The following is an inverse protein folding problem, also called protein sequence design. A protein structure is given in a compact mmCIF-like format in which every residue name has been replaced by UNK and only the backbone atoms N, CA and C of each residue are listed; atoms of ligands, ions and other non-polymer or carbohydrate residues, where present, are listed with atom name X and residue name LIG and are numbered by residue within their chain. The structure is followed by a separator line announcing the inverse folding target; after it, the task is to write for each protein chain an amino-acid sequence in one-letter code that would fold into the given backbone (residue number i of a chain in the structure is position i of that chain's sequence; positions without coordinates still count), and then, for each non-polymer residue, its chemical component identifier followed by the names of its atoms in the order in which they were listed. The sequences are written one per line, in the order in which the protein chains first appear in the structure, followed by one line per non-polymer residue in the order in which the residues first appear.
data_IF_887340423003
#
_entry.id   IF_887340423003
#
_cell.length_a   1.000
_cell.length_b   1.000
_cell.length_c   1.000
_cell.angle_alpha   90.00
_cell.angle_beta   90.00
_cell.angle_gamma   90.00
#
_symmetry.space_group_name_H-M   'P 1'
#
loop_
_entity.id
_entity.type
_entity.pdbx_description
1 polymer ?
#
# COMPACT_ATOMS: atom_id res chain seq x y z
N UNK A 1 -84.15 24.02 5.05
CA UNK A 1 -83.78 22.89 4.69
C UNK A 1 -82.26 22.52 5.01
N UNK A 2 -82.05 21.85 5.90
CA UNK A 2 -80.38 21.33 6.09
C UNK A 2 -79.87 20.67 5.03
N UNK A 3 -78.57 21.16 4.65
CA UNK A 3 -77.51 20.07 3.91
C UNK A 3 -76.12 20.63 4.89
N UNK A 4 -75.88 19.46 5.83
CA UNK A 4 -74.52 19.37 6.19
C UNK A 4 -73.69 19.21 4.98
N UNK A 5 -72.30 19.27 5.34
CA UNK A 5 -71.33 18.88 4.24
C UNK A 5 -70.01 18.14 5.49
N UNK A 6 -69.99 16.89 5.12
CA UNK A 6 -68.82 16.02 5.97
C UNK A 6 -67.25 16.76 5.41
N UNK A 7 -66.71 16.88 6.65
CA UNK A 7 -65.06 16.96 6.83
C UNK A 7 -64.74 15.96 6.46
N UNK A 8 -63.76 15.66 5.37
CA UNK A 8 -63.02 14.65 5.04
C UNK A 8 -61.60 15.08 5.77
N UNK A 9 -61.06 14.04 7.03
CA UNK A 9 -59.91 14.59 7.43
C UNK A 9 -58.84 13.94 6.52
N UNK A 10 -57.91 14.46 5.80
CA UNK A 10 -56.84 13.41 5.18
C UNK A 10 -55.89 13.43 6.76
N UNK A 11 -55.58 12.39 6.88
CA UNK A 11 -54.40 11.92 7.78
C UNK A 11 -53.07 11.79 6.73
N UNK A 12 -52.44 12.74 7.05
CA UNK A 12 -50.92 12.66 6.31
C UNK A 12 -50.10 11.61 7.01
N UNK A 13 -49.54 10.14 6.66
CA UNK A 13 -48.72 9.72 7.42
C UNK A 13 -47.14 10.15 7.44
N UNK A 14 -46.94 10.46 8.30
CA UNK A 14 -45.36 11.26 8.10
C UNK A 14 -44.75 10.50 8.10
N UNK A 15 -43.95 9.70 7.15
CA UNK A 15 -42.55 8.43 6.96
C UNK A 15 -41.19 9.51 7.25
N UNK A 16 -41.13 9.31 8.78
CA UNK A 16 -39.67 9.51 9.31
C UNK A 16 -39.00 8.69 8.27
N UNK A 17 -38.03 8.94 7.33
CA UNK A 17 -36.81 8.15 7.29
C UNK A 17 -35.81 8.57 8.22
N UNK A 18 -35.51 7.55 8.91
CA UNK A 18 -33.99 7.58 10.01
C UNK A 18 -33.37 7.25 8.95
N UNK A 19 -32.59 8.09 8.23
CA UNK A 19 -31.07 7.90 7.78
C UNK A 19 -30.13 7.74 8.66
N UNK A 20 -29.83 6.96 9.25
CA UNK A 20 -28.90 6.17 10.61
C UNK A 20 -27.40 6.45 9.66
N UNK A 21 -26.76 7.47 10.07
CA UNK A 21 -25.32 7.84 9.60
C UNK A 21 -24.83 6.30 10.25
N UNK A 22 -24.39 5.35 8.78
CA UNK A 22 -23.50 4.62 9.10
C UNK A 22 -21.93 5.15 9.42
N UNK A 23 -21.76 5.45 10.42
CA UNK A 23 -20.61 5.54 10.42
C UNK A 23 -19.52 4.25 10.66
N UNK A 24 -19.52 4.16 9.41
CA UNK A 24 -18.11 3.12 9.12
C UNK A 24 -17.05 3.48 10.25
N UNK A 25 -17.15 2.48 11.35
CA UNK A 25 -15.91 2.66 11.99
C UNK A 25 -14.99 1.96 10.77
N UNK A 26 -13.81 2.78 10.72
CA UNK A 26 -12.57 1.91 10.31
C UNK A 26 -11.88 1.03 11.04
N UNK A 27 -11.94 -0.32 10.65
CA UNK A 27 -11.49 -1.48 11.06
C UNK A 27 -10.29 -0.98 11.40
N UNK A 28 -9.91 -1.22 12.84
CA UNK A 28 -8.56 -1.06 13.54
C UNK A 28 -7.84 -2.20 12.97
N UNK A 29 -7.07 -2.09 13.18
CA UNK A 29 -5.83 -3.13 12.56
C UNK A 29 -5.83 -4.49 14.10
N UNK A 30 -5.85 -5.40 14.43
CA UNK A 30 -5.57 -5.93 15.48
C UNK A 30 -4.14 -5.79 16.22
N UNK A 31 -3.39 -5.75 17.30
CA UNK A 31 -1.94 -5.38 17.58
C UNK A 31 -1.73 -6.68 16.99
N UNK A 32 0.00 -6.49 16.48
CA UNK A 32 1.05 -7.45 16.06
C UNK A 32 1.03 -8.39 17.06
N UNK A 33 0.79 -9.89 16.88
CA UNK A 33 0.94 -11.49 17.30
C UNK A 33 2.53 -11.16 18.20
N UNK A 34 3.69 -9.87 17.26
CA UNK A 34 4.78 -10.38 18.02
C UNK A 34 5.14 -11.60 17.85
N UNK A 35 5.29 -12.44 17.02
CA UNK A 35 5.57 -13.69 16.01
C UNK A 35 6.43 -13.42 14.55
N UNK A 36 7.28 -13.78 14.95
CA UNK A 36 8.18 -14.10 13.23
C UNK A 36 7.63 -14.87 12.46
N UNK A 37 7.75 -14.02 11.05
CA UNK A 37 6.69 -14.89 9.92
C UNK A 37 7.69 -16.18 10.04
N UNK A 38 6.49 -16.75 8.37
CA UNK A 38 6.81 -18.71 8.27
C UNK A 38 8.16 -18.14 7.00
N UNK A 39 9.11 -18.78 7.63
CA UNK A 39 10.12 -18.72 6.54
C UNK A 39 10.33 -20.00 6.13
N UNK A 40 9.60 -20.79 6.07
CA UNK A 40 9.09 -21.60 5.17
C UNK A 40 8.91 -20.72 3.46
N UNK A 41 8.65 -19.66 3.42
CA UNK A 41 7.53 -19.16 2.07
C UNK A 41 8.67 -18.12 1.70
N UNK A 42 9.10 -17.56 0.53
CA UNK A 42 9.61 -16.42 0.13
C UNK A 42 9.33 -15.29 0.41
N UNK A 43 10.31 -14.35 0.51
CA UNK A 43 9.93 -13.13 1.32
C UNK A 43 9.18 -12.41 0.43
N UNK A 44 8.05 -12.02 1.15
CA UNK A 44 7.37 -10.62 0.04
C UNK A 44 7.55 -9.45 -0.02
N UNK A 45 7.91 -8.95 -1.27
CA UNK A 45 8.87 -7.65 -1.32
C UNK A 45 8.06 -6.62 -2.02
N UNK A 46 7.79 -5.36 -1.33
CA UNK A 46 7.03 -4.54 -1.86
C UNK A 46 7.88 -3.21 -1.59
N UNK A 47 7.92 -2.65 -2.54
CA UNK A 47 9.10 -1.69 -3.01
C UNK A 47 8.46 -0.14 -3.02
N UNK A 48 8.72 0.41 -2.41
CA UNK A 48 8.17 1.79 -1.99
C UNK A 48 9.32 2.97 -2.74
N UNK A 49 8.85 3.73 -3.71
CA UNK A 49 9.21 4.96 -4.71
C UNK A 49 8.75 6.19 -4.49
N UNK A 50 9.17 7.03 -5.45
CA UNK A 50 8.22 8.84 -5.25
C UNK A 50 9.30 9.45 -4.48
N UNK A 51 8.84 10.54 -4.21
CA UNK A 51 9.82 11.40 -3.96
C UNK A 51 9.37 12.33 -2.17
N UNK A 52 9.72 13.09 -1.57
CA UNK A 52 9.41 13.79 -0.39
C UNK A 52 8.26 12.90 0.57
N UNK A 53 7.34 13.31 -0.24
CA UNK A 53 6.20 12.65 0.75
C UNK A 53 6.27 11.42 0.87
N UNK A 54 6.90 10.13 -0.48
CA UNK A 54 7.22 8.75 0.14
C UNK A 54 8.37 8.59 1.12
N UNK A 55 9.37 9.62 1.03
CA UNK A 55 10.33 9.23 2.34
C UNK A 55 9.89 9.58 3.25
N UNK A 56 9.09 10.06 3.59
CA UNK A 56 7.79 10.50 5.14
C UNK A 56 9.02 11.38 6.12
N UNK A 57 7.80 12.65 7.10
CA UNK A 57 8.38 13.55 7.46
C UNK A 57 7.44 13.26 8.59
N UNK A 58 6.64 11.86 9.04
CA UNK A 58 5.65 12.09 10.16
C UNK A 58 6.63 12.28 11.73
N UNK A 59 5.87 13.17 12.60
CA UNK A 59 7.06 13.30 13.69
C UNK A 59 6.01 12.44 14.58
N UNK A 60 7.19 11.21 15.46
CA UNK A 60 6.99 10.28 15.95
C UNK A 60 6.36 11.06 17.49
N UNK A 61 7.06 12.02 18.13
CA UNK A 61 6.37 12.39 19.50
C UNK A 61 5.22 12.61 19.36
N UNK A 62 4.85 13.52 17.98
CA UNK A 62 3.16 14.06 18.01
C UNK A 62 2.80 12.83 17.32
N UNK A 63 2.86 11.82 16.83
CA UNK A 63 1.99 10.41 16.93
C UNK A 63 2.11 9.76 18.26
N UNK A 64 2.95 10.02 19.04
CA UNK A 64 2.79 8.93 20.45
C UNK A 64 1.78 10.16 21.33
N UNK A 65 1.30 10.88 21.24
CA UNK A 65 0.52 11.31 21.90
C UNK A 65 -1.36 10.97 21.34
N UNK A 66 -1.15 10.22 20.22
CA UNK A 66 -2.48 10.15 19.44
C UNK A 66 -2.71 8.74 19.19
N UNK A 67 -1.76 7.71 19.09
CA UNK A 67 -1.33 6.62 18.71
C UNK A 67 -1.78 5.61 19.57
N UNK A 68 -2.52 5.45 20.79
CA UNK A 68 -3.51 4.70 21.92
C UNK A 68 -4.89 5.34 21.14
N UNK A 69 -5.42 6.12 20.81
CA UNK A 69 -6.83 6.80 20.06
C UNK A 69 -6.98 6.53 19.08
N UNK A 70 -5.71 6.14 17.52
CA UNK A 70 -6.24 6.85 16.84
C UNK A 70 -6.05 5.43 16.10
N UNK A 71 -4.45 4.93 16.18
CA UNK A 71 -3.65 3.75 15.86
C UNK A 71 -3.30 3.30 17.11
N UNK A 72 -4.44 2.32 17.65
CA UNK A 72 -4.07 1.56 18.77
C UNK A 72 -3.12 0.92 18.43
N UNK A 73 -3.28 -0.13 17.44
CA UNK A 73 -2.58 -1.84 17.04
C UNK A 73 -0.29 -0.84 16.80
N UNK A 74 -0.09 0.31 17.15
CA UNK A 74 1.30 1.02 17.16
C UNK A 74 1.75 0.77 18.54
N UNK A 75 1.16 0.82 19.49
CA UNK A 75 1.58 0.69 20.98
C UNK A 75 0.83 -0.25 21.91
N UNK A 76 1.96 -0.52 22.49
CA UNK A 76 1.40 -1.47 23.64
C UNK A 76 0.92 -0.91 24.61
N UNK A 77 0.09 -2.16 26.06
CA UNK A 77 -0.47 -1.74 27.23
C UNK A 77 0.27 -0.54 27.80
N UNK A 78 1.64 -0.59 27.92
CA UNK A 78 2.46 0.66 28.47
C UNK A 78 2.79 1.75 27.59
N UNK A 79 2.04 1.96 26.60
CA UNK A 79 2.46 2.95 25.55
C UNK A 79 3.51 2.64 24.72
N UNK A 80 4.22 1.74 24.63
CA UNK A 80 5.35 1.75 23.96
C UNK A 80 5.68 1.20 22.87
N UNK A 81 6.35 1.81 21.59
CA UNK A 81 5.91 1.31 20.08
C UNK A 81 5.94 -0.36 19.86
N UNK A 82 4.97 -0.96 19.23
CA UNK A 82 5.00 -2.22 18.96
C UNK A 82 6.09 -2.56 17.63
N UNK A 83 6.47 -3.83 17.90
CA UNK A 83 7.10 -3.96 16.64
C UNK A 83 6.86 -4.95 15.87
N UNK A 84 6.55 -5.08 14.45
CA UNK A 84 6.21 -6.37 13.78
C UNK A 84 7.58 -7.13 13.42
N UNK A 85 7.46 -8.14 14.38
CA UNK A 85 8.76 -9.64 13.52
C UNK A 85 8.38 -10.01 12.46
N UNK A 86 7.36 -10.27 11.89
CA UNK A 86 6.83 -10.58 10.56
C UNK A 86 7.24 -9.52 9.41
N UNK A 87 7.35 -8.40 9.73
CA UNK A 87 7.55 -7.31 8.33
C UNK A 87 9.05 -6.30 8.49
N UNK A 88 9.90 -6.32 8.04
CA UNK A 88 11.28 -5.54 7.79
C UNK A 88 11.26 -4.38 6.99
N UNK A 89 11.89 -3.44 7.59
CA UNK A 89 11.55 -2.07 7.22
C UNK A 89 12.88 -1.77 6.85
N UNK A 90 13.15 -1.67 5.00
CA UNK A 90 14.91 -0.85 4.60
C UNK A 90 14.40 0.27 3.91
N UNK A 91 15.40 0.88 4.23
CA UNK A 91 15.38 2.46 3.51
C UNK A 91 16.95 2.56 2.78
N UNK A 92 16.54 2.79 1.48
CA UNK A 92 18.16 2.90 0.78
C UNK A 92 17.97 3.96 0.11
N UNK A 93 18.67 5.11 0.25
CA UNK A 93 18.48 6.73 -0.02
C UNK A 93 19.85 6.80 -1.01
N UNK A 94 19.55 6.78 -2.46
CA UNK A 94 20.75 7.55 -3.64
C UNK A 94 20.12 8.89 -3.92
N UNK A 95 21.34 9.31 -4.12
CA UNK A 95 21.12 10.59 -4.96
C UNK A 95 21.49 10.66 -6.11
N UNK A 96 21.04 10.53 -7.85
CA UNK A 96 22.05 9.96 -9.09
C UNK A 96 21.74 9.08 -9.21
N UNK A 97 22.14 8.29 -10.14
CA UNK A 97 22.55 6.74 -10.83
C UNK A 97 23.49 5.74 -9.69
N UNK A 98 23.72 6.22 -8.73
CA UNK A 98 24.92 5.40 -7.70
C UNK A 98 23.81 4.54 -6.64
N UNK A 99 24.15 3.82 -6.32
CA UNK A 99 23.71 2.36 -4.87
C UNK A 99 24.10 3.76 -4.67
N UNK A 100 22.60 3.53 -2.71
CA UNK A 100 22.56 4.47 -1.95
C UNK A 100 22.64 4.18 -0.96
N UNK A 101 23.21 4.80 0.27
CA UNK A 101 23.60 4.56 1.61
C UNK A 101 21.95 3.81 2.07
N UNK A 102 22.29 2.79 2.70
CA UNK A 102 21.36 2.51 3.81
C UNK A 102 20.86 3.12 5.27
N UNK A 103 19.34 3.80 4.97
CA UNK A 103 18.83 4.89 6.24
C UNK A 103 18.42 3.83 7.24
N UNK A 104 17.83 2.72 6.74
CA UNK A 104 16.79 1.75 7.94
C UNK A 104 17.03 0.55 7.44
N UNK A 105 17.28 0.03 8.84
CA UNK A 105 17.57 -1.90 8.45
C UNK A 105 16.90 -2.37 9.79
N UNK A 106 15.23 -2.49 10.18
CA UNK A 106 14.82 -2.73 11.33
C UNK A 106 13.30 -3.43 10.67
N UNK A 107 13.01 -4.12 12.42
CA UNK A 107 11.98 -4.57 11.79
C UNK A 107 10.55 -3.73 12.29
N UNK A 108 9.48 -3.61 11.61
CA UNK A 108 9.00 -2.57 11.34
C UNK A 108 8.25 -1.98 12.89
N UNK A 109 8.43 -0.96 13.00
CA UNK A 109 8.25 0.27 14.37
C UNK A 109 8.39 1.12 14.36
N UNK A 110 7.56 2.43 14.80
CA UNK A 110 7.69 3.95 14.45
C UNK A 110 9.73 4.04 15.58
N UNK A 111 9.99 4.42 14.40
CA UNK A 111 11.61 4.91 14.89
C UNK A 111 12.15 6.11 14.26
N UNK A 112 12.39 7.18 14.94
CA UNK A 112 12.58 8.71 14.24
C UNK A 112 11.15 8.90 13.13
N UNK A 113 11.58 9.52 12.08
CA UNK A 113 10.75 9.97 11.00
C UNK A 113 10.33 8.95 10.24
N UNK A 114 9.27 9.14 9.86
CA UNK A 114 8.83 7.98 9.23
C UNK A 114 7.79 8.59 8.02
N UNK A 115 6.92 7.74 7.32
CA UNK A 115 6.50 8.21 5.92
C UNK A 115 5.49 6.80 5.76
N UNK A 116 4.94 6.46 4.41
CA UNK A 116 3.58 6.02 4.55
C UNK A 116 3.99 4.61 4.91
N UNK A 117 5.39 4.13 4.80
CA UNK A 117 6.05 2.61 5.59
C UNK A 117 5.16 2.30 6.62
N UNK A 118 4.51 3.00 7.62
CA UNK A 118 4.09 1.84 8.37
C UNK A 118 2.83 1.66 8.66
N UNK A 119 1.71 2.61 8.33
CA UNK A 119 0.33 1.83 7.81
C UNK A 119 0.62 0.93 6.64
N UNK A 120 1.86 1.04 5.46
CA UNK A 120 1.77 -0.21 4.87
C UNK A 120 2.08 -1.00 5.30
N UNK A 121 3.06 -1.41 6.24
CA UNK A 121 3.66 -2.18 6.98
C UNK A 121 2.72 -3.30 7.38
N UNK A 122 2.08 -2.69 8.02
CA UNK A 122 0.84 -2.95 9.37
C UNK A 122 0.06 -3.63 8.64
N UNK A 123 -0.68 -3.10 7.72
CA UNK A 123 -1.84 -3.63 6.67
C UNK A 123 -1.22 -4.84 5.93
N UNK A 124 -0.24 -5.00 5.40
CA UNK A 124 0.37 -6.69 4.96
C UNK A 124 0.44 -7.52 5.69
N UNK A 125 1.82 -7.17 6.56
CA UNK A 125 1.74 -8.31 7.90
C UNK A 125 0.61 -8.62 8.52
N UNK A 126 -0.63 -8.04 8.39
CA UNK A 126 -1.94 -8.87 8.67
C UNK A 126 -2.72 -9.39 7.78
N UNK A 127 -1.83 -9.52 6.47
CA UNK A 127 -2.66 -10.42 5.67
C UNK A 127 -2.01 -11.89 5.04
N UNK A 128 -0.71 -11.82 5.71
CA UNK A 128 0.24 -12.88 5.11
C UNK A 128 0.60 -13.58 6.43
N UNK A 129 1.25 -15.11 6.50
CA UNK A 129 2.12 -15.38 7.44
C UNK A 129 3.58 -15.49 7.05
N UNK A 130 3.67 -15.77 5.34
CA UNK A 130 4.90 -15.04 4.92
C UNK A 130 5.93 -13.87 5.20
N UNK A 131 7.21 -13.72 4.98
CA UNK A 131 7.57 -13.06 5.63
C UNK A 131 7.56 -11.52 4.74
N UNK A 132 7.95 -10.46 5.26
CA UNK A 132 7.52 -9.14 4.27
C UNK A 132 8.34 -8.51 4.99
N UNK A 133 9.02 -7.82 3.38
CA UNK A 133 9.97 -6.47 3.23
C UNK A 133 9.28 -5.66 2.43
N UNK A 134 9.14 -4.35 3.42
CA UNK A 134 8.83 -2.99 2.97
C UNK A 134 10.45 -2.78 2.45
N UNK A 135 10.53 -2.25 1.66
CA UNK A 135 12.04 -1.74 0.84
C UNK A 135 11.74 -0.30 0.30
N UNK A 136 12.09 0.67 1.07
CA UNK A 136 11.52 2.34 0.60
C UNK A 136 13.11 2.25 -0.08
N UNK A 137 12.92 2.61 -1.23
CA UNK A 137 13.60 3.36 -2.19
C UNK A 137 13.84 4.76 -3.07
N UNK A 138 13.69 5.76 -2.25
CA UNK A 138 13.70 7.15 -2.77
C UNK A 138 13.96 8.26 -1.90
N UNK A 139 14.15 9.61 -2.87
CA UNK A 139 14.95 10.54 -2.48
C UNK A 139 14.06 11.99 -2.86
N UNK A 140 13.76 12.65 -1.77
CA UNK A 140 13.38 14.33 -2.11
C UNK A 140 13.26 14.98 -2.84
N UNK A 141 12.21 15.82 -3.73
CA UNK A 141 12.54 16.99 -4.80
C UNK A 141 12.88 15.88 -6.38
N UNK A 142 12.10 15.10 -6.67
CA UNK A 142 12.23 14.35 -7.64
C UNK A 142 11.06 14.35 -9.00
N UNK A 143 10.93 14.78 -10.03
CA UNK A 143 9.87 14.81 -11.11
C UNK A 143 10.17 13.17 -11.71
N UNK A 144 8.96 12.50 -11.99
CA UNK A 144 8.81 11.39 -12.72
C UNK A 144 8.86 12.35 -14.18
N UNK A 145 8.52 13.45 -15.02
CA UNK A 145 8.99 13.81 -15.99
C UNK A 145 10.44 14.40 -16.16
N UNK A 146 11.54 13.80 -15.63
CA UNK A 146 12.67 14.13 -15.51
C UNK A 146 13.76 13.16 -14.70
N UNK A 147 14.10 13.26 -13.26
CA UNK A 147 14.67 12.56 -12.27
C UNK A 147 14.52 11.11 -12.66
N UNK A 148 13.28 10.98 -12.69
CA UNK A 148 12.99 9.65 -12.77
C UNK A 148 11.85 9.09 -13.41
N UNK A 149 12.29 9.28 -14.70
CA UNK A 149 11.95 9.10 -16.21
C UNK A 149 12.35 7.57 -16.24
N UNK A 150 11.07 6.47 -16.99
CA UNK A 150 11.62 5.50 -16.76
C UNK A 150 11.64 4.99 -18.09
N UNK A 151 12.78 4.17 -18.30
CA UNK A 151 13.21 2.91 -19.06
C UNK A 151 11.90 3.11 -20.77
N UNK A 152 11.93 3.41 -22.04
CA UNK A 152 10.79 3.36 -22.36
C UNK A 152 10.07 5.07 -22.74
N UNK A 153 10.49 6.06 -22.21
CA UNK A 153 9.77 7.32 -22.29
C UNK A 153 10.75 7.70 -23.60
N UNK A 154 10.54 8.54 -24.58
CA UNK A 154 10.94 8.95 -25.92
C UNK A 154 10.19 10.67 -25.59
N UNK A 155 11.60 11.07 -26.00
CA UNK A 155 11.70 12.43 -26.50
C UNK A 155 10.53 13.13 -26.86
N UNK A 156 9.80 13.93 -26.81
CA UNK A 156 8.96 14.85 -26.51
C UNK A 156 8.69 16.15 -27.21
N UNK A 157 7.98 17.17 -27.75
CA UNK A 157 7.77 18.64 -27.90
C UNK A 157 6.62 19.28 -26.91
N UNK A 158 6.72 20.34 -26.24
CA UNK A 158 6.14 20.68 -25.95
C UNK A 158 6.68 22.36 -25.82
N UNK A 159 5.51 23.11 -25.82
CA UNK A 159 5.77 24.63 -26.23
C UNK A 159 7.08 24.86 -27.04
N UNK A 160 7.23 24.57 -28.33
CA UNK A 160 8.02 24.70 -29.45
C UNK A 160 9.50 24.03 -28.29
N UNK A 161 9.50 23.26 -27.42
CA UNK A 161 10.93 22.72 -27.01
C UNK A 161 10.80 21.63 -26.64
N UNK A 162 12.19 20.69 -27.69
CA UNK A 162 12.18 19.17 -27.01
C UNK A 162 12.38 18.84 -25.86
N UNK A 163 11.26 18.10 -25.11
CA UNK A 163 11.76 17.29 -23.83
C UNK A 163 12.34 16.14 -23.88
N UNK A 164 13.43 16.17 -23.15
CA UNK A 164 14.48 14.80 -23.18
C UNK A 164 13.51 13.60 -22.96
N UNK A 165 13.84 12.45 -23.78
CA UNK A 165 13.37 11.37 -23.34
C UNK A 165 14.77 10.41 -22.43
N UNK A 166 14.22 8.98 -21.91
CA UNK A 166 15.01 8.48 -21.11
C UNK A 166 16.64 8.09 -21.39
N UNK A 167 17.37 8.90 -20.67
CA UNK A 167 18.45 8.83 -20.99
C UNK A 167 19.35 10.12 -21.54
N UNK A 168 18.19 10.98 -21.86
CA UNK A 168 18.71 12.37 -23.00
C UNK A 168 19.25 13.54 -21.80
N UNK A 169 19.80 14.07 -22.56
CA UNK A 169 20.05 15.81 -22.08
C UNK A 169 19.07 17.27 -22.69
N UNK A 170 18.90 17.98 -21.88
CA UNK A 170 18.14 19.33 -22.91
C UNK A 170 18.82 19.43 -23.72
N UNK A 171 20.49 19.10 -24.52
CA UNK A 171 20.99 19.67 -24.98
C UNK A 171 21.09 18.78 -26.24
N UNK A 172 21.12 16.96 -25.71
CA UNK A 172 20.58 15.67 -26.97
C UNK A 172 19.61 14.96 -26.57
N UNK A 173 18.32 15.56 -26.16
CA UNK A 173 16.92 14.94 -25.75
C UNK A 173 16.94 13.63 -26.82
N UNK A 174 17.23 13.11 -27.62
CA UNK A 174 17.12 12.07 -27.88
C UNK A 174 18.31 11.10 -28.03
N UNK A 175 19.34 11.58 -27.82
CA UNK A 175 20.24 10.97 -27.58
C UNK A 175 20.14 10.09 -26.11
N UNK A 176 21.43 9.11 -25.98
CA UNK A 176 21.73 8.37 -24.87
C UNK A 176 22.75 8.59 -24.37
N UNK A 177 23.09 8.66 -22.91
CA UNK A 177 24.40 9.14 -22.33
C UNK A 177 25.04 7.68 -21.72
N UNK A 178 23.90 6.35 -22.01
CA UNK A 178 24.77 5.05 -21.55
C UNK A 178 24.82 5.15 -19.75
N UNK A 179 23.98 6.23 -19.40
CA UNK A 179 24.45 6.58 -18.14
C UNK A 179 25.55 7.31 -17.42
N UNK A 180 25.94 7.56 -18.13
CA UNK A 180 27.40 8.51 -17.91
C UNK A 180 27.00 9.83 -17.31
N UNK A 181 27.29 9.63 -15.95
CA UNK A 181 27.43 10.62 -14.74
C UNK A 181 28.01 12.31 -15.38
N UNK A 182 29.52 11.46 -16.18
CA UNK A 182 30.55 13.02 -16.31
C UNK A 182 29.97 13.45 -17.34
N UNK A 183 28.88 13.23 -18.16
CA UNK A 183 27.90 13.98 -18.67
C UNK A 183 27.07 15.16 -18.43
N UNK A 184 26.59 14.98 -17.18
CA UNK A 184 26.14 15.72 -16.29
C UNK A 184 24.62 14.82 -15.80
N UNK A 185 23.85 15.60 -15.30
CA UNK A 185 22.71 14.91 -15.39
C UNK A 185 21.61 14.41 -15.89
N UNK A 186 21.22 13.25 -15.93
CA UNK A 186 20.08 12.83 -17.29
C UNK A 186 18.79 12.50 -17.08
N UNK A 187 18.01 12.72 -17.88
CA UNK A 187 16.33 11.96 -17.49
C UNK A 187 16.52 10.72 -17.16
N UNK A 188 15.98 10.40 -16.35
CA UNK A 188 16.18 8.97 -15.46
C UNK A 188 17.30 8.54 -14.19
N UNK A 189 18.11 9.65 -14.39
CA UNK A 189 19.04 9.23 -13.51
C UNK A 189 18.81 8.84 -12.48
N UNK A 190 17.63 9.55 -11.66
CA UNK A 190 17.52 8.73 -10.21
C UNK A 190 17.11 7.38 -10.22
N UNK A 191 15.56 7.51 -11.15
CA UNK A 191 15.46 5.99 -11.58
C UNK A 191 16.38 4.98 -11.67
N UNK A 192 17.85 5.29 -12.22
CA UNK A 192 18.46 4.13 -12.16
C UNK A 192 19.36 4.15 -11.12
N UNK A 193 19.40 4.93 -10.11
CA UNK A 193 19.65 4.86 -9.22
C UNK A 193 19.29 4.33 -7.75
N UNK A 194 17.63 4.81 -8.06
CA UNK A 194 16.92 3.84 -6.59
C UNK A 194 16.60 2.47 -7.19
N UNK A 195 16.66 2.00 -8.68
CA UNK A 195 16.50 0.49 -8.81
C UNK A 195 17.45 0.06 -8.53
N UNK A 196 18.95 0.70 -9.05
CA UNK A 196 20.06 -0.14 -8.65
C UNK A 196 20.17 -0.49 -7.25
N UNK A 197 19.34 0.42 -6.32
CA UNK A 197 19.66 0.61 -4.89
C UNK A 197 19.30 -0.78 -4.26
N UNK A 198 17.99 -0.62 -5.19
CA UNK A 198 16.66 -1.53 -4.23
C UNK A 198 17.41 -3.03 -4.97
N UNK A 199 17.74 -3.57 -5.80
CA UNK A 199 18.57 -4.49 -6.38
C UNK A 199 19.29 -4.77 -5.72
N UNK A 200 20.32 -3.88 -4.79
CA UNK A 200 21.48 -3.61 -4.26
C UNK A 200 21.18 -4.57 -2.94
N UNK A 201 19.78 -4.56 -2.35
CA UNK A 201 19.21 -4.81 -1.41
C UNK A 201 18.74 -6.42 -1.55
N UNK A 202 18.37 -6.56 -2.46
CA UNK A 202 17.66 -8.30 -2.59
C UNK A 202 18.92 -8.99 -3.14
N UNK A 203 20.01 -8.21 -3.74
CA UNK A 203 20.89 -9.44 -4.34
C UNK A 203 21.88 -9.77 -2.53
N UNK A 204 21.47 -8.81 -1.70
CA UNK A 204 22.01 -9.08 -0.24
C UNK A 204 20.94 -9.29 0.73
N UNK A 205 19.59 -10.01 0.59
CA UNK A 205 18.56 -10.26 0.78
C UNK A 205 18.77 -11.35 3.18
N UNK A 206 19.64 -11.79 2.80
CA UNK A 206 20.01 -12.25 3.96
C UNK A 206 20.38 -11.44 5.05
N UNK A 207 21.08 -9.99 4.53
CA UNK A 207 21.61 -9.39 5.65
C UNK A 207 20.40 -7.80 5.99
N UNK A 208 19.24 -8.20 5.20
CA UNK A 208 18.61 -6.93 5.45
C UNK A 208 16.73 -8.07 6.09
N UNK A 209 16.79 -9.25 5.88
CA UNK A 209 15.90 -10.01 6.35
C UNK A 209 16.49 -11.44 6.77
N UNK A 210 16.91 -11.49 7.66
CA UNK A 210 17.99 -12.58 8.51
C UNK A 210 17.06 -13.74 8.24
N UNK A 211 17.86 -14.65 7.81
CA UNK A 211 17.26 -16.08 7.34
C UNK A 211 16.91 -16.38 5.99
N UNK A 212 16.16 -14.93 5.10
CA UNK A 212 15.61 -15.09 3.82
C UNK A 212 16.39 -15.74 3.01
N UNK A 213 16.25 -16.73 2.21
CA UNK A 213 17.53 -17.36 0.83
C UNK A 213 16.48 -16.83 -0.23
N UNK A 214 15.40 -16.75 -0.68
CA UNK A 214 14.01 -16.42 -1.67
C UNK A 214 13.38 -15.04 -1.45
N UNK A 215 13.15 -14.63 -2.57
CA UNK A 215 11.62 -13.64 -2.58
C UNK A 215 11.24 -12.98 -3.34
N UNK A 216 9.79 -13.15 -3.62
CA UNK A 216 9.10 -12.67 -4.88
C UNK A 216 8.64 -10.70 -4.11
N UNK A 217 9.37 -9.97 -6.00
CA UNK A 217 8.07 -8.77 -5.87
C UNK A 217 6.91 -8.87 -6.09
N UNK A 218 6.21 -8.50 -4.73
CA UNK A 218 4.82 -8.72 -4.83
C UNK A 218 4.17 -7.08 -5.45
N UNK A 219 4.61 -5.95 -4.94
CA UNK A 219 3.98 -4.65 -5.67
C UNK A 219 4.78 -3.36 -5.64
N UNK A 220 4.82 -2.04 -5.79
CA UNK A 220 5.16 -1.02 -5.65
C UNK A 220 3.71 -0.59 -5.55
N UNK A 221 4.44 0.83 -4.59
CA UNK A 221 3.79 2.30 -3.69
C UNK A 221 4.76 2.98 -4.61
N UNK A 222 3.73 4.33 -4.72
CA UNK A 222 3.98 5.28 -5.37
C UNK A 222 3.30 6.66 -4.88
N UNK A 223 4.23 7.44 -4.24
CA UNK A 223 3.62 9.07 -3.54
C UNK A 223 4.73 10.03 -3.99
N UNK A 224 4.49 11.10 -4.89
CA UNK A 224 5.08 11.29 -6.17
C UNK A 224 4.01 12.66 -7.01
N UNK A 225 4.69 13.55 -7.45
CA UNK A 225 4.00 14.63 -8.45
C UNK A 225 4.23 15.72 -7.83
N UNK A 226 4.74 16.17 -6.51
CA UNK A 226 4.89 17.60 -6.27
C UNK A 226 5.66 18.47 -7.06
N UNK A 227 6.92 18.03 -7.65
CA UNK A 227 7.66 18.75 -8.68
C UNK A 227 7.32 18.87 -9.93
N UNK A 228 6.85 17.65 -10.16
CA UNK A 228 5.66 17.63 -12.21
C UNK A 228 4.93 18.74 -11.63
N UNK A 229 3.66 18.65 -11.02
CA UNK A 229 2.60 19.76 -10.87
C UNK A 229 2.93 21.25 -11.13
N UNK A 230 4.59 21.76 -10.89
CA UNK A 230 4.95 22.62 -11.74
C UNK A 230 6.04 22.80 -12.72
N UNK A 231 5.79 21.91 -13.80
CA UNK A 231 6.34 22.09 -14.98
C UNK A 231 4.86 21.70 -15.55
N UNK A 232 4.56 22.46 -16.77
CA UNK A 232 3.31 21.89 -17.46
C UNK A 232 3.69 20.52 -18.49
N UNK A 233 4.78 20.84 -19.04
CA UNK A 233 5.42 19.24 -20.01
C UNK A 233 5.17 18.05 -19.03
N UNK A 234 5.95 18.10 -17.94
CA UNK A 234 5.68 16.87 -16.90
C UNK A 234 4.47 16.76 -16.67
N UNK A 235 3.53 17.31 -16.31
CA UNK A 235 2.26 17.55 -15.62
C UNK A 235 1.36 17.08 -16.72
N UNK A 236 1.66 17.23 -18.57
CA UNK A 236 0.81 16.33 -19.22
C UNK A 236 1.08 15.27 -19.44
N UNK A 237 2.58 15.21 -19.92
CA UNK A 237 2.54 13.86 -19.58
C UNK A 237 2.63 12.67 -18.47
N UNK A 238 2.37 13.02 -17.54
CA UNK A 238 2.25 12.21 -16.36
C UNK A 238 2.01 10.96 -16.51
N UNK A 239 0.98 10.87 -17.13
CA UNK A 239 0.10 9.80 -17.09
C UNK A 239 0.77 8.83 -17.65
N UNK A 240 1.24 9.11 -19.00
CA UNK A 240 2.22 7.79 -19.96
C UNK A 240 3.51 8.00 -19.18
N UNK A 241 4.49 8.97 -18.79
CA UNK A 241 5.55 8.70 -17.72
C UNK A 241 4.86 7.36 -16.74
N UNK A 242 3.68 7.70 -16.06
CA UNK A 242 3.76 6.30 -15.15
C UNK A 242 3.17 5.37 -15.42
N UNK A 243 2.60 5.16 -16.67
CA UNK A 243 2.57 3.26 -17.53
C UNK A 243 3.93 3.02 -17.82
N UNK A 244 4.57 3.77 -18.62
CA UNK A 244 5.85 3.47 -18.35
C UNK A 244 6.71 2.86 -17.29
N UNK A 245 6.54 3.76 -16.16
CA UNK A 245 7.39 3.68 -14.88
C UNK A 245 7.25 2.27 -14.63
N UNK A 246 5.38 2.27 -14.62
CA UNK A 246 5.00 0.52 -14.06
C UNK A 246 5.32 -0.92 -14.55
N UNK A 247 5.67 -0.57 -16.19
CA UNK A 247 5.86 -1.51 -16.85
C UNK A 247 7.47 -1.43 -16.89
N UNK A 248 8.57 -1.10 -17.10
CA UNK A 248 10.02 0.04 -16.69
C UNK A 248 10.45 -1.40 -14.94
N UNK A 249 9.45 -0.93 -14.03
CA UNK A 249 9.38 -1.40 -12.81
C UNK A 249 9.48 -3.06 -12.81
N UNK A 250 8.03 -3.45 -13.49
CA UNK A 250 7.61 -4.57 -13.36
C UNK A 250 8.76 -5.57 -14.38
N UNK A 251 9.62 -4.77 -15.52
CA UNK A 251 10.88 -5.46 -15.65
C UNK A 251 11.91 -5.48 -15.13
N UNK A 252 12.43 -4.70 -14.82
CA UNK A 252 13.37 -4.45 -13.63
C UNK A 252 13.58 -5.08 -12.87
N UNK A 253 12.58 -5.49 -12.15
CA UNK A 253 12.71 -6.57 -10.84
C UNK A 253 12.31 -8.39 -11.11
N UNK A 254 11.72 -8.21 -12.68
CA UNK A 254 11.36 -9.65 -13.15
C UNK A 254 9.91 -10.07 -12.28
N UNK A 255 8.97 -8.94 -12.35
CA UNK A 255 7.69 -9.50 -11.66
C UNK A 255 6.48 -8.57 -12.73
N UNK A 256 6.18 -9.79 -13.56
CA UNK A 256 5.43 -8.81 -14.68
C UNK A 256 4.03 -8.54 -13.81
N UNK A 257 3.61 -9.41 -13.01
CA UNK A 257 1.90 -8.98 -11.92
C UNK A 257 2.22 -8.80 -11.11
N UNK A 258 3.03 -7.76 -10.77
CA UNK A 258 3.52 -6.98 -9.93
C UNK A 258 2.37 -5.94 -9.54
N UNK A 259 2.13 -5.97 -8.29
CA UNK A 259 0.76 -4.81 -8.33
C UNK A 259 1.45 -3.63 -8.25
N UNK A 260 0.23 -2.60 -8.61
CA UNK A 260 0.69 -0.94 -8.18
C UNK A 260 0.11 0.24 -7.32
N UNK A 261 0.37 0.91 -6.23
CA UNK A 261 -0.43 1.53 -6.07
C UNK A 261 0.14 2.73 -5.80
N UNK A 262 -1.01 3.94 -6.60
CA UNK A 262 -0.22 5.36 -6.56
C UNK A 262 -1.45 6.14 -5.72
N UNK A 263 -0.67 7.26 -4.84
CA UNK A 263 -1.12 8.20 -4.21
C UNK A 263 -1.10 9.60 -4.62
N UNK A 264 -2.43 10.23 -4.66
CA UNK A 264 -2.48 11.57 -5.13
C UNK A 264 -1.90 13.10 -3.90
N UNK A 265 -1.80 13.99 -4.43
CA UNK A 265 -1.39 14.82 -3.53
C UNK A 265 -2.03 15.41 -2.54
N UNK A 266 -2.47 15.67 -1.68
CA UNK A 266 -2.88 16.14 -0.19
C UNK A 266 -3.83 17.40 -0.37
N UNK A 267 -3.05 18.41 -0.87
CA UNK A 267 -3.92 19.72 -1.04
C UNK A 267 -4.98 19.65 -2.73
N UNK A 268 -4.51 18.40 -3.27
CA UNK A 268 -5.03 18.42 -5.02
C UNK A 268 -6.67 18.22 -4.29
N UNK A 269 -7.75 18.84 -4.94
CA UNK A 269 -9.33 18.51 -4.96
C UNK A 269 -9.52 17.55 -6.07
N UNK A 270 -10.75 16.94 -5.89
CA UNK A 270 -11.27 16.29 -7.48
C UNK A 270 -11.54 17.74 -8.32
N UNK A 271 -11.77 17.54 -9.64
CA UNK A 271 -11.82 18.76 -10.27
C UNK A 271 -11.11 20.14 -10.50
N UNK A 272 -9.74 20.07 -9.55
CA UNK A 272 -8.80 20.35 -9.81
C UNK A 272 -7.67 21.03 -11.41
N UNK A 273 -7.74 22.20 -12.05
CA UNK A 273 -7.11 22.45 -13.37
C UNK A 273 -6.04 23.14 -13.60
N UNK A 274 -5.15 22.65 -12.23
CA UNK A 274 -4.41 23.16 -12.25
C UNK A 274 -2.82 21.50 -12.46
N UNK A 275 -1.53 22.05 -12.56
CA UNK A 275 -0.85 21.15 -12.29
C UNK A 275 -0.91 19.40 -11.97
N UNK A 276 -1.29 19.88 -10.58
CA UNK A 276 -2.07 19.15 -10.04
C UNK A 276 -3.12 18.38 -10.17
N UNK A 277 -4.02 19.04 -10.54
CA UNK A 277 -4.94 18.65 -10.76
C UNK A 277 -4.77 17.58 -12.08
N UNK A 278 -4.26 18.11 -13.21
CA UNK A 278 -3.93 16.61 -14.48
C UNK A 278 -2.67 15.71 -13.98
N UNK A 279 -2.61 15.67 -12.83
CA UNK A 279 -1.50 14.43 -12.42
C UNK A 279 -2.52 14.02 -11.93
N UNK A 280 -3.83 14.31 -10.79
CA UNK A 280 -4.67 13.40 -9.64
C UNK A 280 -5.54 12.85 -10.57
N UNK A 281 -5.96 13.41 -12.24
CA UNK A 281 -6.66 12.78 -13.24
C UNK A 281 -5.64 11.94 -14.11
N UNK A 282 -4.63 11.82 -13.94
CA UNK A 282 -3.47 11.29 -14.56
C UNK A 282 -3.66 9.34 -13.83
N UNK A 283 -3.06 9.86 -12.56
CA UNK A 283 -3.21 9.23 -11.65
C UNK A 283 -4.50 8.07 -11.76
N UNK A 284 -5.58 8.41 -11.44
CA UNK A 284 -6.75 8.27 -11.66
C UNK A 284 -7.53 7.37 -12.60
N UNK A 285 -6.71 7.68 -13.88
CA UNK A 285 -7.56 7.20 -15.56
C UNK A 285 -6.14 6.22 -15.52
N UNK A 286 -4.83 5.97 -15.02
CA UNK A 286 -3.96 4.85 -15.60
C UNK A 286 -4.77 3.54 -13.87
N UNK A 287 -5.20 3.78 -12.87
CA UNK A 287 -5.84 2.99 -12.70
C UNK A 287 -7.12 2.28 -12.82
N UNK A 288 -7.65 3.16 -13.20
CA UNK A 288 -9.24 2.68 -14.22
C UNK A 288 -8.78 2.20 -15.44
N UNK A 289 -7.60 2.39 -16.15
CA UNK A 289 -7.19 1.47 -17.05
C UNK A 289 -8.17 0.30 -17.46
N UNK A 290 -8.36 -0.11 -18.63
CA UNK A 290 -8.87 -1.53 -18.94
C UNK A 290 -7.70 -2.04 -19.97
N UNK A 291 -6.42 -1.63 -19.70
CA UNK A 291 -5.03 -2.34 -20.73
C UNK A 291 -5.02 -3.48 -19.85
N UNK A 292 -5.06 -4.39 -20.33
CA UNK A 292 -4.89 -5.93 -19.99
C UNK A 292 -3.31 -5.71 -18.86
N UNK A 293 -2.28 -4.91 -19.47
CA UNK A 293 -1.32 -5.02 -18.18
C UNK A 293 -1.39 -4.01 -16.87
N UNK A 294 -2.65 -3.36 -17.10
CA UNK A 294 -3.02 -2.33 -16.05
C UNK A 294 -4.04 -2.67 -14.99
N UNK A 295 -5.15 -3.42 -15.77
CA UNK A 295 -6.73 -3.40 -15.30
C UNK A 295 -6.52 -4.71 -14.09
N UNK A 296 -6.89 -4.04 -12.94
CA UNK A 296 -7.03 -4.51 -12.12
C UNK A 296 -6.14 -5.21 -11.23
N UNK A 297 -4.71 -4.44 -11.05
CA UNK A 297 -3.25 -4.37 -10.72
C UNK A 297 -2.78 -3.36 -10.62
N UNK A 298 -3.91 -2.18 -10.54
CA UNK A 298 -3.05 -0.81 -10.20
C UNK A 298 -3.96 -0.14 -9.42
N UNK A 299 -4.01 0.09 -8.17
CA UNK A 299 -4.80 0.97 -6.76
C UNK A 299 -4.05 2.82 -7.02
N UNK A 300 -5.36 3.02 -6.96
CA UNK A 300 -5.48 4.59 -6.83
C UNK A 300 -6.25 5.03 -5.43
N UNK A 301 -5.53 5.90 -4.75
CA UNK A 301 -5.64 6.41 -3.47
C UNK A 301 -5.96 8.22 -3.28
N UNK A 302 -6.96 8.34 -3.09
CA UNK A 302 -7.25 9.73 -3.31
C UNK A 302 -6.76 10.40 -2.15
N UNK A 303 -6.08 11.06 -1.82
CA UNK A 303 -5.33 11.71 -0.58
C UNK A 303 -5.65 12.67 0.79
N UNK A 304 -6.72 13.63 -0.17
CA UNK A 304 -6.96 15.28 0.09
C UNK A 304 -7.90 14.70 1.27
N UNK A 305 -9.04 13.82 1.52
CA UNK A 305 -9.45 14.06 3.08
C UNK A 305 -8.33 13.14 4.15
N UNK A 306 -7.37 12.56 3.19
CA UNK A 306 -6.83 12.03 4.38
C UNK A 306 -5.63 13.04 5.05
N UNK A 307 -5.43 13.58 4.68
CA UNK A 307 -4.20 14.92 4.28
C UNK A 307 -4.85 15.94 5.55
N UNK A 308 -3.65 15.87 6.65
CA UNK A 308 -3.79 17.36 6.89
C UNK A 308 -1.92 18.27 7.58
N UNK A 309 -2.38 19.12 7.88
CA UNK A 309 -0.72 19.91 8.34
C UNK A 309 -0.35 20.91 6.54
N UNK A 310 -1.31 20.95 5.72
CA UNK A 310 -1.06 21.75 4.96
C UNK A 310 -1.06 20.89 3.58
N UNK A 311 0.23 21.30 2.69
CA UNK A 311 0.20 21.15 1.41
C UNK A 311 1.38 19.96 1.14
N UNK A 312 1.51 19.20 0.34
CA UNK A 312 3.19 18.24 -0.09
C UNK A 312 4.23 19.05 -0.56
N UNK A 313 4.38 20.19 -0.74
CA UNK A 313 5.58 21.22 -0.42
C UNK A 313 6.02 21.10 0.26
N UNK A 314 4.95 21.35 1.56
CA UNK A 314 5.40 21.87 3.01
C UNK A 314 5.28 20.29 3.85
N UNK A 315 5.67 19.15 2.80
CA UNK A 315 6.00 17.96 4.01
C UNK A 315 4.88 18.16 4.72
N UNK A 316 3.24 18.57 4.53
CA UNK A 316 2.23 18.29 6.09
C UNK A 316 2.59 19.04 6.93
N UNK A 317 3.46 19.39 7.27
CA UNK A 317 3.96 20.35 8.31
C UNK A 317 4.86 19.26 9.32
N UNK A 318 4.75 17.87 8.68
CA UNK A 318 5.91 17.01 9.35
C UNK A 318 4.10 16.24 10.30
N UNK A 319 2.58 16.56 10.05
CA UNK A 319 1.51 15.78 10.77
C UNK A 319 1.91 14.45 10.36
N UNK A 320 1.98 13.54 11.97
CA UNK A 320 1.70 12.45 11.25
C UNK A 320 0.97 11.26 11.25
N UNK A 321 -0.57 11.64 11.52
CA UNK A 321 -1.99 11.67 10.66
C UNK A 321 -1.47 11.22 8.90
N UNK A 322 -1.41 12.23 8.84
CA UNK A 322 -1.27 12.39 6.70
C UNK A 322 -0.32 11.14 6.81
N UNK A 323 0.80 10.96 7.04
CA UNK A 323 1.36 9.80 6.77
C UNK A 323 0.76 8.54 7.23
N UNK A 324 -0.08 8.55 8.23
CA UNK A 324 -0.37 7.14 8.82
C UNK A 324 -1.64 6.99 8.02
N UNK A 325 -2.56 8.12 8.03
CA UNK A 325 -3.93 7.62 6.75
C UNK A 325 -3.29 7.49 5.75
N UNK A 326 -2.53 8.38 4.77
CA UNK A 326 -2.51 7.78 3.75
C UNK A 326 -1.30 6.04 3.54
N UNK A 327 -0.74 5.79 4.32
CA UNK A 327 -0.24 4.97 4.13
C UNK A 327 -1.23 3.56 5.05
N UNK A 328 -2.07 3.72 5.90
CA UNK A 328 -2.83 2.33 5.83
C UNK A 328 -4.27 2.64 4.20
N UNK A 329 -4.45 4.08 3.89
CA UNK A 329 -5.28 3.61 2.54
C UNK A 329 -4.29 3.15 1.06
N UNK A 330 -3.17 3.16 1.79
CA UNK A 330 -2.01 2.67 0.70
C UNK A 330 -2.13 1.08 0.81
N UNK A 331 -1.96 0.90 2.20
CA UNK A 331 -2.00 -0.95 2.51
C UNK A 331 -2.78 -0.66 2.44
N UNK A 332 -4.46 -1.08 2.25
CA UNK A 332 -5.50 -1.34 2.23
C UNK A 332 -5.68 -1.45 0.42
N UNK A 333 -5.35 -0.72 0.04
CA UNK A 333 -5.37 -0.63 -1.58
C UNK A 333 -4.96 -1.95 -1.92
N UNK A 334 -3.56 -2.02 -1.98
CA UNK A 334 -2.74 -3.30 -2.29
C UNK A 334 -3.64 -4.58 -1.75
N UNK A 335 -3.78 -4.89 -0.16
CA UNK A 335 -4.56 -5.76 0.03
C UNK A 335 -5.74 -6.25 -0.57
N UNK A 336 -6.52 -5.01 -1.57
CA UNK A 336 -7.70 -5.31 -2.52
C UNK A 336 -6.98 -5.92 -3.34
N UNK A 337 -6.15 -5.28 -4.12
CA UNK A 337 -5.52 -6.28 -5.06
C UNK A 337 -5.00 -7.54 -5.31
N UNK A 338 -4.28 -7.62 -3.80
CA UNK A 338 -4.01 -9.07 -3.59
C UNK A 338 -5.08 -10.12 -3.69
N UNK A 339 -6.03 -9.75 -3.50
CA UNK A 339 -7.54 -10.46 -3.15
C UNK A 339 -8.00 -10.86 -4.30
N UNK A 340 -8.21 -9.78 -5.30
CA UNK A 340 -8.72 -9.40 -6.54
C UNK A 340 -7.68 -10.86 -7.64
N UNK A 341 -6.51 -10.93 -7.44
CA UNK A 341 -5.64 -11.63 -8.09
C UNK A 341 -5.82 -13.02 -7.87
N UNK A 342 -6.07 -13.53 -5.86
CA UNK A 342 -5.94 -14.79 -5.65
C UNK A 342 -7.23 -15.27 -6.47
N UNK A 343 -8.14 -14.20 -6.25
CA UNK A 343 -9.90 -14.57 -6.76
C UNK A 343 -9.75 -14.92 -8.85
N UNK A 344 -8.48 -14.32 -9.11
CA UNK A 344 -8.58 -14.84 -10.58
C UNK A 344 -8.01 -16.02 -11.13
N UNK A 345 -7.02 -15.98 -10.44
CA UNK A 345 -6.32 -17.14 -10.24
C UNK A 345 -7.07 -18.42 -10.43
N UNK A 346 -7.92 -18.43 -9.19
CA UNK A 346 -8.95 -19.53 -8.61
C UNK A 346 -9.73 -19.36 -10.17
N UNK A 347 -10.05 -18.38 -11.17
CA UNK A 347 -11.23 -18.63 -12.11
C UNK A 347 -10.37 -19.32 -13.11
N UNK A 348 -8.91 -18.68 -13.42
CA UNK A 348 -8.31 -19.80 -14.67
C UNK A 348 -7.95 -21.05 -14.44
N UNK A 349 -8.48 -21.77 -13.00
CA UNK A 349 -7.63 -23.32 -13.05
C UNK A 349 -8.59 -23.65 -12.82
N UNK A 350 -10.07 -23.80 -12.55
CA UNK A 350 -11.80 -24.21 -12.65
C UNK A 350 -12.88 -24.09 -13.01
N UNK A 351 -12.90 -24.02 -14.14
CA UNK A 351 -14.48 -24.55 -14.25
C UNK A 351 -15.41 -26.06 -13.50
N UNK A 352 -15.64 -25.88 -12.41
CA UNK A 352 -16.43 -26.05 -11.32
C UNK A 352 -16.92 -25.49 -10.44
N UNK A 353 -18.22 -25.37 -10.42
CA UNK A 353 -19.21 -24.82 -9.31
C UNK A 353 -19.41 -25.68 -8.32
N UNK A 354 -18.44 -24.64 -6.77
CA UNK A 354 -18.19 -25.37 -6.01
C UNK A 354 -18.78 -24.10 -4.80
N UNK A 355 -19.72 -23.81 -4.35
CA UNK A 355 -20.04 -23.11 -3.01
C UNK A 355 -18.52 -23.65 -2.03
N UNK A 356 -18.42 -22.42 -1.07
CA UNK A 356 -17.61 -22.69 -0.09
C UNK A 356 -18.56 -24.07 1.00
N UNK A 357 -18.51 -24.96 1.02
CA UNK A 357 -18.72 -26.13 2.07
C UNK A 357 -18.49 -25.37 3.09
N UNK A 358 -20.10 -24.82 3.68
CA UNK A 358 -20.11 -24.22 4.64
C UNK A 358 -19.67 -25.27 5.76
N UNK A 359 -18.78 -25.07 6.93
CA UNK A 359 -18.91 -25.81 7.75
C UNK A 359 -19.56 -26.04 8.64
N UNK A 360 -20.30 -27.18 8.94
CA UNK A 360 -21.25 -28.15 9.34
C UNK A 360 -20.80 -26.91 10.72
N UNK A 361 -22.39 -27.24 11.82
CA UNK A 361 -22.02 -26.38 13.31
C UNK A 361 -20.81 -27.38 14.03
N UNK A 362 -19.62 -26.80 13.91
CA UNK A 362 -18.56 -27.16 15.09
C UNK A 362 -18.77 -27.19 16.02
N UNK A 363 -18.70 -27.74 17.05
CA UNK A 363 -18.30 -27.45 18.74
C UNK A 363 -17.56 -26.96 18.97
N UNK A 364 -17.94 -26.13 20.50
CA UNK A 364 -17.03 -25.30 21.19
C UNK A 364 -16.02 -26.41 21.81
N UNK A 365 -14.39 -26.04 21.43
CA UNK A 365 -13.50 -26.57 21.97
C UNK A 365 -12.33 -25.79 22.79
N UNK A 366 -11.47 -26.25 23.41
CA UNK A 366 -10.30 -25.94 24.08
C UNK A 366 -9.23 -25.69 22.15
N UNK A 367 -8.53 -24.27 22.11
CA UNK A 367 -8.01 -24.12 21.37
C UNK A 367 -6.48 -23.57 21.80
N UNK A 368 -5.53 -24.37 21.47
CA UNK A 368 -3.93 -24.23 22.17
C UNK A 368 -3.61 -23.45 21.62
N UNK A 369 -2.76 -21.73 22.06
CA UNK A 369 -1.54 -21.50 21.05
C UNK A 369 -0.58 -22.06 21.37
N UNK A 370 0.39 -21.83 20.43
CA UNK A 370 1.83 -22.25 20.24
C UNK A 370 2.57 -22.08 21.06
N UNK A 371 1.88 -20.97 22.25
CA UNK A 371 2.60 -20.68 23.30
C UNK A 371 2.09 -21.31 24.18
N UNK A 372 1.14 -22.01 24.22
CA UNK A 372 0.59 -22.93 25.51
C UNK A 372 -0.65 -22.56 26.05
N UNK A 373 -0.84 -20.92 25.60
CA UNK A 373 -2.19 -20.20 26.30
C UNK A 373 -3.50 -21.04 25.55
N UNK A 374 -4.75 -20.91 26.29
CA UNK A 374 -5.63 -21.93 25.69
C UNK A 374 -6.59 -21.02 25.66
N UNK A 375 -7.93 -20.99 24.90
CA UNK A 375 -9.08 -20.35 24.48
C UNK A 375 -10.10 -21.16 24.51
N UNK A 376 -11.17 -20.84 24.56
CA UNK A 376 -12.58 -21.51 24.52
C UNK A 376 -13.40 -20.87 22.90
N UNK A 377 -13.30 -21.90 22.17
CA UNK A 377 -14.54 -21.06 20.66
C UNK A 377 -14.68 -22.50 19.45
N UNK A 378 -15.53 -22.06 18.94
CA UNK A 378 -15.49 -22.85 17.81
C UNK A 378 -15.18 -22.18 16.26
N UNK A 379 -14.79 -23.55 15.87
CA UNK A 379 -14.65 -23.02 14.57
C UNK A 379 -15.46 -22.63 13.41
N UNK A 380 -15.26 -21.63 12.61
CA UNK A 380 -16.20 -20.71 11.95
C UNK A 380 -16.31 -20.82 10.41
N UNK A 381 -15.27 -21.05 9.94
CA UNK A 381 -14.68 -20.69 9.02
C UNK A 381 -13.10 -20.68 8.68
N UNK A 382 -12.53 -20.73 7.49
CA UNK A 382 -11.22 -20.52 7.03
C UNK A 382 -11.34 -19.27 6.10
N UNK A 383 -10.94 -18.01 6.15
CA UNK A 383 -10.84 -16.79 5.15
C UNK A 383 -9.87 -16.63 5.18
N UNK A 384 -9.34 -16.61 3.52
CA UNK A 384 -7.77 -15.86 3.25
C UNK A 384 -7.08 -16.57 3.89
N UNK A 385 -6.81 -17.73 3.98
CA UNK A 385 -5.75 -18.56 4.75
C UNK A 385 -5.87 -18.80 6.34
N UNK A 386 -6.85 -17.77 7.06
CA UNK A 386 -6.85 -17.56 8.66
C UNK A 386 -7.91 -18.16 9.03
N UNK A 387 -7.56 -18.75 10.07
CA UNK A 387 -8.86 -19.53 10.68
C UNK A 387 -10.00 -18.46 11.84
N UNK A 388 -11.05 -18.75 11.50
CA UNK A 388 -11.85 -17.94 11.90
C UNK A 388 -12.67 -18.60 13.15
N UNK A 389 -12.38 -17.91 14.46
CA UNK A 389 -13.02 -18.45 15.48
C UNK A 389 -14.46 -17.59 16.12
N UNK A 390 -15.32 -18.66 16.90
CA UNK A 390 -16.35 -17.41 17.33
C UNK A 390 -15.95 -18.33 18.87
N UNK A 391 -16.21 -16.74 19.72
CA UNK A 391 -15.90 -17.32 21.40
C UNK A 391 -17.47 -17.28 21.92
N UNK A 392 -16.98 -17.56 23.04
CA UNK A 392 -18.11 -17.74 24.06
C UNK A 392 -19.32 -16.74 24.00
N UNK A 393 -18.74 -15.20 23.42
CA UNK A 393 -19.44 -14.37 23.68
C UNK A 393 -20.22 -13.79 22.43
N UNK A 394 -19.70 -14.84 21.50
CA UNK A 394 -20.35 -14.75 20.10
C UNK A 394 -19.97 -13.53 19.23
N UNK A 395 -18.33 -13.06 19.80
CA UNK A 395 -17.74 -12.35 19.00
C UNK A 395 -16.16 -13.06 17.88
N UNK A 396 -16.26 -12.66 16.72
CA UNK A 396 -15.33 -13.93 15.53
C UNK A 396 -14.25 -13.31 15.49
N UNK A 397 -12.93 -14.02 15.80
CA UNK A 397 -11.82 -13.69 15.93
C UNK A 397 -10.91 -14.11 14.08
N UNK A 398 -9.97 -13.80 13.86
CA UNK A 398 -9.25 -14.23 12.58
C UNK A 398 -8.00 -14.59 13.23
N UNK A 399 -7.14 -16.07 13.08
CA UNK A 399 -5.82 -16.08 13.91
C UNK A 399 -5.49 -16.75 12.17
N UNK A 400 -4.04 -16.43 12.57
CA UNK A 400 -2.95 -17.39 11.96
C UNK A 400 -2.88 -18.92 12.29
N UNK A 401 -3.20 -20.13 11.08
CA UNK A 401 -2.44 -21.48 11.18
C UNK A 401 -1.54 -21.65 12.16
N UNK A 402 -0.63 -20.80 12.12
CA UNK A 402 0.36 -21.06 12.91
C UNK A 402 0.75 -20.56 14.28
N UNK A 403 -0.40 -19.92 14.48
CA UNK A 403 -1.08 -19.32 15.81
C UNK A 403 -0.91 -20.81 16.71
N UNK A 404 -1.05 -21.47 16.51
CA UNK A 404 -2.20 -22.35 17.15
C UNK A 404 -0.77 -24.26 17.30
N UNK A 405 -1.16 -24.23 18.66
CA UNK A 405 -0.61 -25.60 18.75
C UNK A 405 -0.70 -26.87 17.47
N UNK A 406 -0.17 -28.26 17.58
CA UNK A 406 0.33 -28.82 16.03
C UNK A 406 -1.10 -29.74 16.27
N UNK A 407 -1.64 -29.76 17.33
CA UNK A 407 -2.93 -30.20 17.47
C UNK A 407 -3.89 -29.68 16.82
N UNK A 408 -3.94 -28.78 16.96
CA UNK A 408 -4.99 -27.80 16.21
C UNK A 408 -4.64 -27.25 14.91
N UNK A 409 -3.46 -27.22 14.44
CA UNK A 409 -3.03 -26.84 13.16
C UNK A 409 -4.29 -28.51 12.47
N UNK A 410 -3.50 -29.71 12.90
CA UNK A 410 -4.65 -30.60 12.36
C UNK A 410 -5.68 -30.71 12.34
N UNK A 411 -6.19 -30.37 13.45
CA UNK A 411 -7.67 -30.37 13.63
C UNK A 411 -8.07 -28.99 12.11
N UNK A 412 -7.57 -28.02 12.38
CA UNK A 412 -8.06 -27.12 11.06
C UNK A 412 -7.88 -27.88 9.35
N UNK A 413 -6.77 -28.55 9.24
CA UNK A 413 -6.37 -29.66 8.07
C UNK A 413 -7.69 -30.16 7.58
N UNK A 414 -8.42 -30.43 8.71
CA UNK A 414 -9.63 -31.66 8.39
C UNK A 414 -10.21 -31.15 7.59
N UNK A 415 -10.67 -29.56 7.53
CA UNK A 415 -11.57 -28.22 7.05
C UNK A 415 -11.30 -27.37 5.87
N UNK A 416 -10.31 -27.56 5.89
CA UNK A 416 -9.61 -26.09 4.92
C UNK A 416 -8.65 -26.83 4.23
N UNK A 417 -8.71 -28.16 3.39
CA UNK A 417 -7.82 -29.03 2.94
C UNK A 417 -6.60 -28.33 2.04
#
# INVERSE_FOLDING_TARGET
MHRNPTRLACFMLALLLLVGSQHTHAQVLPDPDGQPADMSQPVQVYILMGQSNMLGFGKPDVLQGIAADKYPYLVDDAGAWTVRKDVRNVFIMASGNKIGAVKKNEWLTVSGRFGPEIGIGHHLGEVTDAPVLILKSCIGNRSLGWDLLPPGSEPYEHGGKMQPGYRGTPDNPGGDTGGDMSKGWYAGCQYDGDVSSAKHILENLDKYYPGATEYEVKGFFWWQGDKDMRNAAHAERYGLNLVNLIQALRKDFDAPNALFVTASLGQTKMGSTGGDGKILDAMKAVAQSDHEDLKGKVGFVYTHPLSKGGSSSGHYGGNPETYMNVGEAMGKAMVELLKNQGDGDAKAGNDQNAEPAALGEQPMRTWTSKGGSTMQAKLVGIEGGRVVLELENGSKRKYSKSAFSEEDRAYIEKFGG
#
